data_IF_791597831878
#
_entry.id   IF_791597831878
#
_cell.length_a   1.000
_cell.length_b   1.000
_cell.length_c   1.000
_cell.angle_alpha   90.00
_cell.angle_beta   90.00
_cell.angle_gamma   90.00
#
_symmetry.space_group_name_H-M   'P 1'
#
loop_
_entity.id
_entity.type
_entity.pdbx_description
1 polymer ?
#
# COMPACT_ATOMS: atom_id res chain seq x y z
N UNK A 1 10.68 -24.52 16.08
CA UNK A 1 10.86 -23.10 15.24
C UNK A 1 11.36 -23.99 14.12
N UNK A 2 10.35 -24.35 13.30
CA UNK A 2 10.21 -24.40 11.16
C UNK A 2 10.46 -23.20 11.13
N UNK A 3 11.37 -23.28 10.01
CA UNK A 3 11.74 -22.26 9.59
C UNK A 3 11.04 -21.96 8.40
N UNK A 4 10.48 -21.18 7.84
CA UNK A 4 9.93 -20.86 6.63
C UNK A 4 10.44 -21.02 5.34
N UNK A 5 9.83 -21.97 4.31
CA UNK A 5 10.87 -21.56 2.57
C UNK A 5 10.12 -20.44 1.92
N UNK A 6 11.48 -19.92 2.21
CA UNK A 6 11.63 -19.03 0.89
C UNK A 6 11.54 -19.17 -0.47
N UNK A 7 10.40 -18.54 -1.32
CA UNK A 7 10.27 -18.80 -2.21
C UNK A 7 10.65 -17.49 -3.54
N UNK A 8 11.59 -17.42 -4.51
CA UNK A 8 11.51 -16.82 -5.73
C UNK A 8 11.03 -17.00 -6.40
N UNK A 9 9.70 -16.12 -7.07
CA UNK A 9 9.62 -16.23 -8.17
C UNK A 9 10.21 -15.91 -9.26
N UNK A 10 10.16 -15.86 -10.49
CA UNK A 10 11.00 -14.70 -11.66
C UNK A 10 10.34 -13.69 -12.04
N UNK A 11 9.19 -13.00 -11.44
CA UNK A 11 9.04 -12.01 -11.34
C UNK A 11 9.78 -11.06 -10.29
N UNK A 12 9.88 -11.61 -9.41
CA UNK A 12 10.37 -11.19 -7.90
C UNK A 12 11.77 -11.21 -8.61
N UNK A 13 12.68 -11.94 -9.44
CA UNK A 13 13.88 -11.90 -9.47
C UNK A 13 14.42 -11.06 -10.14
N UNK A 14 13.10 -10.71 -11.20
CA UNK A 14 13.31 -9.27 -11.92
C UNK A 14 13.39 -7.89 -11.08
N UNK A 15 12.51 -7.89 -9.90
CA UNK A 15 12.25 -6.67 -9.55
C UNK A 15 13.54 -6.39 -8.79
N UNK A 16 14.28 -7.72 -7.73
CA UNK A 16 15.20 -7.42 -7.16
C UNK A 16 16.79 -7.26 -8.31
N UNK A 17 16.68 -7.71 -9.25
CA UNK A 17 18.05 -7.34 -10.00
C UNK A 17 17.54 -5.59 -10.62
N UNK A 18 16.91 -5.29 -11.03
CA UNK A 18 16.06 -3.92 -10.90
C UNK A 18 16.87 -2.96 -9.49
N UNK A 19 16.09 -3.47 -8.54
CA UNK A 19 16.90 -3.08 -7.23
C UNK A 19 18.17 -3.37 -7.01
N UNK A 20 18.88 -3.68 -7.72
CA UNK A 20 20.45 -4.05 -7.35
C UNK A 20 21.06 -2.86 -8.76
N UNK A 21 20.40 -3.10 -9.45
CA UNK A 21 21.19 -1.86 -10.92
C UNK A 21 20.52 -0.54 -10.54
N UNK A 22 19.52 0.11 -9.82
CA UNK A 22 19.33 0.97 -9.38
C UNK A 22 19.92 1.42 -7.80
N UNK A 23 20.33 0.50 -7.02
CA UNK A 23 20.92 1.14 -6.22
C UNK A 23 22.50 1.18 -6.16
N UNK A 24 23.35 0.20 -7.09
CA UNK A 24 24.53 0.22 -7.81
C UNK A 24 24.54 1.62 -8.79
N UNK A 25 23.79 2.01 -9.60
CA UNK A 25 23.24 3.78 -10.01
C UNK A 25 23.57 4.77 -9.28
N UNK A 26 22.88 4.12 -8.38
CA UNK A 26 22.94 5.67 -7.13
C UNK A 26 24.39 5.60 -6.59
N UNK A 27 24.86 4.35 -6.14
CA UNK A 27 26.40 4.72 -5.45
C UNK A 27 27.24 4.88 -6.17
N UNK A 28 27.44 4.63 -7.79
CA UNK A 28 27.79 5.44 -8.78
C UNK A 28 27.80 6.74 -9.05
N UNK A 29 26.80 7.05 -9.13
CA UNK A 29 26.30 8.62 -8.99
C UNK A 29 27.26 9.70 -8.33
N UNK A 30 26.79 9.14 -6.84
CA UNK A 30 26.94 9.38 -5.94
C UNK A 30 28.60 10.07 -5.68
N UNK A 31 29.06 8.81 -6.23
CA UNK A 31 30.79 9.16 -6.45
C UNK A 31 31.13 10.76 -6.71
N UNK A 32 30.69 10.65 -7.90
CA UNK A 32 30.59 12.16 -8.95
C UNK A 32 30.14 12.99 -8.93
N UNK A 33 30.99 13.99 -8.81
CA UNK A 33 30.08 15.29 -8.04
C UNK A 33 29.27 15.87 -9.55
N UNK A 34 29.58 15.81 -10.39
CA UNK A 34 28.67 16.07 -11.73
C UNK A 34 27.81 15.38 -11.95
N UNK A 35 27.51 14.33 -12.28
CA UNK A 35 26.38 13.56 -11.79
C UNK A 35 24.90 13.88 -11.08
N UNK A 36 25.65 13.98 -9.24
CA UNK A 36 24.47 14.45 -8.37
C UNK A 36 23.74 15.79 -8.70
N UNK A 37 24.84 16.47 -9.21
CA UNK A 37 24.09 17.42 -9.50
C UNK A 37 23.07 17.81 -10.02
N UNK A 38 22.70 16.71 -11.30
CA UNK A 38 21.59 16.91 -11.82
C UNK A 38 20.04 16.23 -11.20
N UNK A 39 20.97 15.43 -10.43
CA UNK A 39 19.59 14.80 -9.24
C UNK A 39 19.61 15.50 -8.09
N UNK A 40 20.40 16.51 -8.09
CA UNK A 40 20.15 17.72 -6.89
C UNK A 40 19.21 18.81 -7.03
N UNK A 41 19.08 19.05 -8.79
CA UNK A 41 18.24 19.93 -9.20
C UNK A 41 16.58 19.53 -9.33
N UNK A 42 16.43 17.88 -9.40
CA UNK A 42 15.15 17.61 -9.50
C UNK A 42 15.13 17.08 -8.11
N UNK A 43 15.49 16.81 -6.91
CA UNK A 43 15.54 17.21 -5.77
C UNK A 43 14.80 18.21 -4.88
N UNK A 44 15.37 19.32 -5.69
CA UNK A 44 14.87 21.04 -5.28
C UNK A 44 13.73 21.54 -5.93
N UNK A 45 12.82 20.58 -6.41
CA UNK A 45 11.59 20.98 -7.43
C UNK A 45 10.68 20.14 -5.98
N UNK A 46 9.50 20.85 -6.05
CA UNK A 46 8.38 20.03 -4.92
C UNK A 46 8.00 18.85 -5.94
N UNK A 47 7.74 19.52 -6.66
CA UNK A 47 6.95 18.10 -7.90
C UNK A 47 8.03 16.64 -7.80
N UNK A 48 9.32 17.10 -7.88
CA UNK A 48 10.46 16.10 -8.14
C UNK A 48 10.18 15.12 -6.81
N UNK A 49 10.29 15.67 -6.17
CA UNK A 49 10.04 14.77 -4.48
C UNK A 49 8.61 14.56 -4.01
N UNK A 50 7.55 15.28 -4.43
CA UNK A 50 6.64 14.73 -4.57
C UNK A 50 6.20 13.38 -5.49
N UNK A 51 6.62 13.13 -6.56
CA UNK A 51 6.10 11.84 -7.04
C UNK A 51 7.55 11.01 -7.17
N UNK A 52 8.58 11.16 -6.79
CA UNK A 52 9.66 10.49 -5.67
C UNK A 52 9.17 9.88 -4.42
N UNK A 53 8.79 10.44 -3.39
CA UNK A 53 7.92 9.96 -2.70
C UNK A 53 7.20 8.64 -3.16
N UNK A 54 6.39 9.02 -3.95
CA UNK A 54 5.11 8.05 -4.31
C UNK A 54 5.84 6.73 -4.64
N UNK A 55 6.79 7.00 -5.82
CA UNK A 55 7.41 6.33 -6.08
C UNK A 55 8.40 5.24 -4.90
N UNK A 56 8.93 5.98 -4.23
CA UNK A 56 9.28 5.45 -3.06
C UNK A 56 8.28 4.41 -2.30
N UNK A 57 6.85 4.85 -2.63
CA UNK A 57 5.78 4.09 -1.82
C UNK A 57 5.46 2.81 -2.48
N UNK A 58 5.25 2.86 -3.80
CA UNK A 58 5.25 1.96 -4.69
C UNK A 58 5.92 0.87 -4.50
N UNK A 59 7.44 1.46 -5.00
CA UNK A 59 9.16 0.17 -3.95
C UNK A 59 8.63 -0.86 -2.75
N UNK A 60 8.40 0.17 -2.11
CA UNK A 60 8.14 -0.46 -0.76
C UNK A 60 7.12 -1.47 -0.84
N UNK A 61 5.80 -1.53 -1.08
CA UNK A 61 4.52 -1.97 -1.29
C UNK A 61 5.13 -3.61 -2.91
N UNK A 62 5.59 -2.98 -3.80
CA UNK A 62 6.06 -4.25 -4.46
C UNK A 62 7.09 -4.82 -3.83
N UNK A 63 7.99 -4.03 -3.20
CA UNK A 63 8.96 -5.66 -2.66
C UNK A 63 8.58 -6.17 -1.31
N UNK A 64 7.65 -5.50 -0.10
CA UNK A 64 6.82 -6.43 0.38
C UNK A 64 5.94 -7.04 -0.06
N UNK A 65 5.64 -7.53 -1.23
CA UNK A 65 4.75 -8.26 -2.31
C UNK A 65 6.02 -9.00 -2.83
N UNK A 66 6.60 -8.97 -3.13
CA UNK A 66 7.93 -9.73 -3.69
C UNK A 66 8.41 -11.04 -2.45
N UNK A 67 8.41 -10.58 -1.34
CA UNK A 67 9.07 -11.34 -0.38
C UNK A 67 7.90 -12.60 -0.20
N UNK A 68 8.21 -13.91 -1.20
CA UNK A 68 7.32 -14.56 -0.81
C UNK A 68 8.25 -15.76 0.13
N UNK A 69 7.54 -16.74 1.03
CA UNK A 69 7.50 -17.15 2.21
C UNK A 69 6.36 -18.16 2.20
N UNK A 70 6.62 -19.82 2.30
CA UNK A 70 5.66 -20.88 2.75
C UNK A 70 5.60 -21.09 4.16
N UNK A 71 4.43 -21.06 4.98
CA UNK A 71 4.47 -21.40 6.70
C UNK A 71 4.41 -22.62 6.91
N UNK A 72 5.74 -23.21 7.28
CA UNK A 72 5.69 -24.57 8.02
C UNK A 72 4.35 -25.10 8.40
N UNK A 73 3.61 -25.98 8.45
CA UNK A 73 2.75 -26.66 8.73
C UNK A 73 2.90 -27.20 9.99
N UNK A 74 2.46 -26.51 11.25
CA UNK A 74 2.84 -27.72 12.32
C UNK A 74 2.10 -28.90 12.29
N UNK A 75 3.03 -29.91 12.00
CA UNK A 75 2.72 -31.59 12.14
C UNK A 75 2.80 -31.48 13.33
N UNK A 76 1.22 -31.25 14.28
CA UNK A 76 1.41 -32.14 15.47
C UNK A 76 2.00 -33.26 16.34
N UNK A 77 3.28 -33.81 16.65
CA UNK A 77 3.51 -34.58 17.82
C UNK A 77 3.69 -35.89 17.20
N UNK A 78 3.12 -36.38 16.52
CA UNK A 78 3.18 -37.57 15.64
C UNK A 78 3.41 -37.86 14.29
N UNK A 79 4.37 -37.64 13.97
CA UNK A 79 4.42 -37.98 11.83
C UNK A 79 6.30 -38.13 11.85
N UNK A 80 6.86 -38.98 11.83
CA UNK A 80 8.23 -38.82 11.62
C UNK A 80 8.09 -39.02 9.99
N UNK A 81 8.03 -37.21 9.37
CA UNK A 81 8.50 -36.84 8.13
C UNK A 81 8.75 -35.48 8.51
N UNK A 82 10.23 -34.95 7.58
CA UNK A 82 10.32 -33.43 7.27
C UNK A 82 9.36 -32.22 7.17
N UNK A 83 10.38 -30.91 7.80
CA UNK A 83 9.10 -30.18 7.15
C UNK A 83 7.97 -30.10 6.61
N UNK A 84 6.83 -30.17 6.51
CA UNK A 84 5.78 -30.16 5.65
C UNK A 84 5.28 -28.84 5.50
N UNK A 85 5.79 -28.15 4.12
CA UNK A 85 4.98 -27.08 3.85
C UNK A 85 3.99 -26.57 3.49
N UNK A 86 3.10 -25.75 4.23
CA UNK A 86 1.77 -25.24 2.91
C UNK A 86 1.68 -25.45 1.60
N UNK A 87 0.51 -25.61 1.08
CA UNK A 87 0.29 -25.62 -0.61
C UNK A 87 0.67 -23.74 -0.83
N UNK A 88 -0.04 -23.12 0.14
CA UNK A 88 0.20 -21.56 -0.56
C UNK A 88 1.41 -20.85 -0.02
N UNK A 89 1.42 -20.15 -0.79
CA UNK A 89 2.61 -18.93 -1.02
C UNK A 89 2.39 -17.69 -0.69
N UNK A 90 2.91 -17.08 0.36
CA UNK A 90 2.35 -16.14 1.24
C UNK A 90 3.58 -14.70 0.90
N UNK A 91 2.79 -13.98 0.73
CA UNK A 91 3.25 -12.40 0.55
C UNK A 91 3.91 -11.72 2.22
N UNK A 92 4.85 -11.07 2.33
CA UNK A 92 5.21 -9.99 3.70
C UNK A 92 3.63 -9.67 3.68
N UNK A 93 3.78 -8.97 2.20
CA UNK A 93 2.50 -8.07 2.07
C UNK A 93 1.19 -8.65 2.54
N UNK A 94 0.92 -10.01 2.16
CA UNK A 94 -0.20 -10.87 2.84
C UNK A 94 -0.74 -10.90 4.43
N UNK A 95 0.97 -10.47 5.24
CA UNK A 95 0.73 -11.06 6.80
C UNK A 95 0.05 -9.33 7.26
N UNK A 96 0.62 -8.65 6.24
CA UNK A 96 0.13 -7.01 6.83
C UNK A 96 -1.35 -6.83 6.58
N UNK A 97 -2.15 -7.26 5.08
CA UNK A 97 -3.32 -7.28 4.75
C UNK A 97 -4.22 -8.69 5.10
N UNK A 98 -3.30 -9.06 6.04
CA UNK A 98 -4.63 -10.68 6.89
C UNK A 98 -6.13 -10.61 6.93
N UNK A 99 -6.11 -9.39 7.74
CA UNK A 99 -7.71 -9.34 7.38
C UNK A 99 -9.02 -9.51 6.11
N UNK A 100 -8.08 -8.66 5.37
CA UNK A 100 -8.52 -8.22 3.79
C UNK A 100 -8.47 -9.44 2.90
N UNK A 101 -7.18 -10.20 3.09
CA UNK A 101 -7.39 -11.55 2.52
C UNK A 101 -8.01 -12.59 2.95
N UNK A 102 -8.71 -12.75 4.35
CA UNK A 102 -9.62 -13.45 5.12
C UNK A 102 -11.02 -13.57 4.70
N UNK A 103 -10.86 -12.55 4.70
CA UNK A 103 -12.79 -11.74 4.70
C UNK A 103 -12.56 -11.88 3.56
N UNK A 104 -13.11 -12.97 2.31
CA UNK A 104 -13.80 -13.27 1.54
C UNK A 104 -15.31 -13.52 1.68
N UNK A 105 -15.76 -12.82 0.85
CA UNK A 105 -17.87 -12.90 0.97
C UNK A 105 -17.89 -13.93 -0.15
N UNK A 106 -19.45 -14.34 -0.52
CA UNK A 106 -19.57 -14.63 -1.68
C UNK A 106 -19.31 -14.39 -2.74
N UNK A 107 -19.96 -13.40 -3.34
CA UNK A 107 -20.08 -12.95 -4.41
C UNK A 107 -19.62 -10.94 -4.09
N UNK A 108 -20.34 -10.05 -5.40
CA UNK A 108 -19.68 -8.51 -5.79
C UNK A 108 -20.40 -7.92 -4.68
N UNK A 109 -19.53 -7.23 -3.86
CA UNK A 109 -20.44 -5.99 -2.91
C UNK A 109 -20.16 -4.64 -3.31
N UNK A 110 -21.13 -3.60 -3.30
CA UNK A 110 -20.64 -2.15 -4.08
C UNK A 110 -19.42 -1.45 -2.41
N UNK A 111 -18.81 -0.56 -2.89
CA UNK A 111 -18.08 -0.11 -1.86
C UNK A 111 -18.68 0.36 -0.23
N UNK A 112 -17.64 0.14 0.65
CA UNK A 112 -18.80 0.14 1.76
C UNK A 112 -20.08 -0.55 1.66
N UNK A 113 -20.67 -1.56 1.50
CA UNK A 113 -21.48 -2.23 1.81
C UNK A 113 -21.59 -3.35 2.60
N UNK A 114 -23.09 -2.92 3.02
CA UNK A 114 -23.30 -3.84 4.09
C UNK A 114 -24.35 -5.16 3.33
N UNK A 115 -24.31 -5.57 1.87
CA UNK A 115 -25.41 -6.10 1.35
C UNK A 115 -24.83 -6.68 0.01
N UNK A 116 -24.75 -7.89 -0.32
CA UNK A 116 -24.03 -8.55 -1.33
C UNK A 116 -24.97 -8.46 -2.60
N UNK A 117 -24.37 -7.56 -3.74
CA UNK A 117 -25.18 -7.06 -4.99
C UNK A 117 -26.08 -8.38 -5.72
N UNK A 118 -25.82 -9.22 -5.42
CA UNK A 118 -26.61 -10.48 -6.28
C UNK A 118 -27.99 -10.50 -5.18
N UNK A 119 -28.93 -10.93 -5.66
CA UNK A 119 -29.92 -11.11 -4.96
C UNK A 119 -30.86 -12.59 -4.89
N UNK A 120 -30.82 -13.39 -3.92
CA UNK A 120 -30.85 -14.12 -3.68
C UNK A 120 -32.34 -14.58 -3.23
N UNK A 121 -33.20 -16.18 -3.42
CA UNK A 121 -34.72 -16.38 -3.41
C UNK A 121 -34.51 -17.43 -2.30
N UNK A 122 -35.46 -16.84 -1.73
CA UNK A 122 -35.51 -17.24 -0.16
C UNK A 122 -37.22 -17.74 -0.50
N UNK A 123 -37.66 -19.39 -0.57
CA UNK A 123 -38.57 -19.53 -0.63
C UNK A 123 -39.02 -19.77 0.80
N UNK A 124 -40.41 -18.54 1.32
CA UNK A 124 -40.93 -18.84 2.67
C UNK A 124 -42.00 -20.36 2.53
N UNK A 125 -42.31 -20.29 3.86
CA UNK A 125 -42.87 -21.73 4.47
C UNK A 125 -44.40 -21.68 3.29
N UNK A 126 -44.83 -20.85 2.92
CA UNK A 126 -45.95 -21.10 2.73
C UNK A 126 -45.69 -20.58 0.93
N UNK A 127 -44.46 -20.82 0.20
CA UNK A 127 -44.30 -21.23 -1.19
C UNK A 127 -44.39 -19.76 -1.99
N UNK A 128 -44.09 -18.26 -0.97
CA UNK A 128 -43.59 -17.14 -1.45
C UNK A 128 -42.27 -17.19 -1.63
N UNK A 129 -42.04 -16.58 -2.80
CA UNK A 129 -40.81 -16.55 -3.61
C UNK A 129 -40.56 -14.66 -3.26
N UNK A 130 -39.82 -14.80 -2.26
CA UNK A 130 -39.14 -13.29 -2.56
C UNK A 130 -37.67 -12.98 -2.78
N UNK A 131 -37.20 -12.10 -3.40
CA UNK A 131 -35.93 -11.59 -4.10
C UNK A 131 -35.59 -10.88 -3.02
N UNK A 132 -34.37 -10.67 -2.27
CA UNK A 132 -33.71 -9.87 -1.55
C UNK A 132 -32.28 -10.08 -1.44
N UNK A 133 -31.93 -8.86 -0.95
CA UNK A 133 -30.20 -8.43 -1.10
C UNK A 133 -29.76 -9.04 0.15
N UNK A 134 -28.81 -10.16 0.13
CA UNK A 134 -28.09 -10.73 1.59
C UNK A 134 -27.09 -10.28 1.53
N UNK A 135 -27.49 -10.20 3.17
CA UNK A 135 -26.10 -9.34 4.05
C UNK A 135 -24.54 -9.95 3.97
N UNK A 136 -23.94 -9.34 3.89
CA UNK A 136 -22.52 -9.46 3.86
C UNK A 136 -21.85 -10.14 4.96
N UNK A 137 -21.04 -11.48 4.83
CA UNK A 137 -20.57 -11.72 6.19
C UNK A 137 -19.46 -11.16 7.14
N UNK A 138 -18.72 -10.31 6.60
CA UNK A 138 -17.73 -9.17 7.27
C UNK A 138 -18.13 -7.70 6.76
N UNK A 139 -18.69 -7.66 6.05
CA UNK A 139 -18.61 -6.28 5.10
C UNK A 139 -20.14 -5.52 5.94
N UNK A 140 -20.26 -4.42 7.27
CA UNK A 140 -20.75 -4.11 7.87
C UNK A 140 -21.92 -4.78 8.92
N UNK A 141 -21.03 -6.45 9.49
CA UNK A 141 -21.83 -6.89 10.33
C UNK A 141 -22.16 -6.59 11.35
N UNK A 142 -21.44 -5.41 11.91
CA UNK A 142 -21.39 -5.19 13.17
C UNK A 142 -22.82 -4.19 13.10
N UNK A 143 -23.61 -3.99 12.24
CA UNK A 143 -24.85 -2.87 12.21
C UNK A 143 -26.14 -3.81 12.79
N UNK A 144 -26.83 -3.19 13.16
CA UNK A 144 -28.12 -3.61 13.66
C UNK A 144 -29.47 -3.22 12.21
N UNK A 145 -28.80 -2.21 12.14
CA UNK A 145 -29.91 -1.78 10.91
C UNK A 145 -29.19 -0.83 10.13
N UNK A 146 -28.70 -1.41 9.08
CA UNK A 146 -27.57 -1.25 8.12
C UNK A 146 -28.52 -0.12 6.97
N UNK A 147 -29.43 0.28 6.86
CA UNK A 147 -30.12 0.84 6.03
C UNK A 147 -30.20 2.70 6.91
N UNK A 148 -30.11 2.62 7.81
CA UNK A 148 -30.41 3.67 8.84
C UNK A 148 -28.66 3.99 9.19
N UNK A 149 -28.15 3.18 9.67
CA UNK A 149 -26.79 3.46 10.43
C UNK A 149 -25.22 3.18 9.73
N UNK A 150 -26.19 2.84 8.42
CA UNK A 150 -24.30 2.72 7.67
C UNK A 150 -23.83 4.11 7.40
N UNK A 151 -24.63 5.45 6.95
CA UNK A 151 -23.85 6.75 6.82
C UNK A 151 -23.37 7.37 7.76
N UNK A 152 -23.86 6.76 9.15
CA UNK A 152 -23.24 7.60 10.45
C UNK A 152 -21.94 6.69 10.73
N UNK A 153 -21.88 5.41 10.53
CA UNK A 153 -21.35 4.81 11.60
C UNK A 153 -19.70 5.07 10.52
N UNK A 154 -20.12 5.23 8.99
CA UNK A 154 -18.38 5.47 7.94
C UNK A 154 -18.22 6.35 8.78
N UNK A 155 -19.23 7.67 9.04
CA UNK A 155 -18.37 9.00 8.88
C UNK A 155 -17.72 8.83 10.30
N UNK A 156 -18.48 8.84 11.47
CA UNK A 156 -17.42 8.28 12.76
C UNK A 156 -16.40 7.73 12.23
N UNK A 157 -16.43 6.16 11.71
CA UNK A 157 -15.10 5.96 11.66
C UNK A 157 -14.34 6.85 10.83
N UNK A 158 -14.35 7.06 9.56
CA UNK A 158 -13.47 8.32 8.80
C UNK A 158 -13.11 9.22 9.78
N UNK A 159 -14.01 9.82 10.58
CA UNK A 159 -13.31 11.11 11.34
C UNK A 159 -12.27 10.31 12.12
N UNK A 160 -12.46 9.32 12.83
CA UNK A 160 -11.37 8.44 13.71
C UNK A 160 -10.71 8.59 13.08
N UNK A 161 -10.64 7.68 11.80
CA UNK A 161 -9.30 7.43 10.96
C UNK A 161 -8.32 8.70 10.52
N UNK A 162 -9.10 10.08 10.36
CA UNK A 162 -8.48 11.15 10.02
C UNK A 162 -7.61 11.68 11.19
N UNK A 163 -8.46 11.83 12.66
CA UNK A 163 -7.56 11.98 13.55
C UNK A 163 -6.66 11.08 14.61
N UNK A 164 -6.71 9.88 13.76
CA UNK A 164 -4.94 8.68 13.97
C UNK A 164 -4.18 9.03 12.90
N UNK A 165 -4.63 9.70 12.08
CA UNK A 165 -3.93 10.06 10.98
C UNK A 165 -3.32 11.65 11.38
N UNK A 166 -4.14 12.31 11.46
CA UNK A 166 -3.00 13.83 11.55
C UNK A 166 -2.53 13.50 13.10
N UNK A 167 -2.90 12.94 14.12
CA UNK A 167 -1.65 12.75 15.39
C UNK A 167 -1.02 12.02 14.56
N UNK A 168 -0.50 10.99 14.05
CA UNK A 168 0.76 10.40 13.37
C UNK A 168 1.65 11.22 12.86
N UNK A 169 0.89 12.39 11.47
CA UNK A 169 1.23 12.75 10.56
C UNK A 169 2.36 14.31 11.71
N UNK A 170 1.60 14.90 13.07
CA UNK A 170 2.10 15.95 14.11
C UNK A 170 3.09 14.89 14.47
N UNK A 171 3.19 14.13 15.05
CA UNK A 171 4.07 13.26 15.21
C UNK A 171 5.76 12.84 14.70
N UNK A 172 5.38 12.74 13.56
CA UNK A 172 6.13 12.23 12.36
C UNK A 172 6.76 13.80 11.93
N UNK A 173 6.16 14.47 11.62
CA UNK A 173 6.41 16.19 11.41
C UNK A 173 7.48 16.55 12.04
N UNK A 174 6.73 16.42 13.52
CA UNK A 174 7.53 16.97 14.68
C UNK A 174 9.25 16.51 14.72
N UNK A 175 9.31 15.27 14.87
CA UNK A 175 10.28 14.42 14.54
C UNK A 175 10.93 14.58 13.41
N UNK A 176 10.49 14.60 12.21
CA UNK A 176 11.53 15.32 11.12
C UNK A 176 11.84 16.44 11.34
N UNK A 177 11.19 17.82 11.85
CA UNK A 177 11.76 18.96 12.07
C UNK A 177 12.79 18.83 13.19
N UNK A 178 12.73 17.95 14.34
CA UNK A 178 13.75 18.20 15.18
C UNK A 178 14.63 17.61 14.66
N UNK A 179 15.04 16.56 13.93
CA UNK A 179 16.23 15.73 13.32
C UNK A 179 16.67 17.11 12.76
N UNK A 180 15.78 17.78 11.60
CA UNK A 180 16.38 18.52 10.61
C UNK A 180 17.07 19.90 11.36
N UNK A 181 16.53 20.06 12.53
CA UNK A 181 17.06 21.20 13.78
C UNK A 181 18.20 20.82 14.06
N UNK A 182 18.70 19.83 15.06
CA UNK A 182 19.98 18.77 15.28
C UNK A 182 20.42 18.97 14.11
N UNK A 183 20.79 18.73 12.85
CA UNK A 183 21.21 18.39 12.06
C UNK A 183 22.00 20.08 11.14
N UNK A 184 21.67 21.08 11.67
CA UNK A 184 21.91 22.26 10.97
C UNK A 184 22.22 23.16 12.45
N UNK A 185 21.93 22.87 14.12
CA UNK A 185 22.54 23.19 15.00
C UNK A 185 21.95 24.98 15.34
N UNK A 186 20.76 24.71 14.96
CA UNK A 186 19.34 25.64 14.77
C UNK A 186 18.60 25.30 16.00
N UNK A 187 17.93 26.11 16.16
CA UNK A 187 16.19 26.25 17.29
C UNK A 187 15.06 25.42 16.12
N UNK A 188 14.31 24.95 17.27
CA UNK A 188 13.24 24.21 16.56
C UNK A 188 12.70 25.40 15.44
N UNK A 189 11.92 26.05 16.01
CA UNK A 189 10.82 27.10 15.88
C UNK A 189 11.47 27.82 14.76
N UNK A 190 12.86 28.18 14.46
CA UNK A 190 13.89 28.42 13.09
C UNK A 190 13.76 27.99 12.14
N UNK A 191 13.79 26.32 12.35
CA UNK A 191 13.75 25.59 10.97
C UNK A 191 12.50 25.18 10.91
N UNK A 192 10.82 25.29 12.13
CA UNK A 192 9.77 25.47 11.25
C UNK A 192 9.09 26.87 10.20
N UNK A 193 10.30 27.92 10.43
CA UNK A 193 9.56 29.09 9.71
C UNK A 193 10.34 29.17 8.56
N UNK A 194 11.38 28.32 8.87
CA UNK A 194 11.96 28.14 7.47
C UNK A 194 11.33 26.98 6.41
N UNK A 195 10.75 25.94 6.75
CA UNK A 195 10.36 25.20 6.00
C UNK A 195 8.79 25.61 5.90
N UNK A 196 8.17 26.38 6.54
CA UNK A 196 7.09 27.19 6.50
C UNK A 196 7.01 28.00 5.37
N UNK A 197 8.27 28.78 5.40
CA UNK A 197 8.54 29.85 4.36
C UNK A 197 9.02 29.24 3.05
N UNK A 198 9.23 27.79 3.00
CA UNK A 198 9.64 27.11 1.98
C UNK A 198 11.18 27.85 1.53
N UNK A 199 11.80 28.24 2.39
CA UNK A 199 13.37 29.22 2.12
C UNK A 199 14.23 27.72 2.46
N UNK A 200 14.11 26.82 2.47
CA UNK A 200 14.83 25.67 2.66
C UNK A 200 15.43 25.55 1.47
N UNK A 201 16.45 24.92 0.91
CA UNK A 201 17.54 23.84 -0.13
C UNK A 201 16.08 22.84 -0.70
N UNK A 202 15.46 22.18 -0.02
CA UNK A 202 15.23 21.03 -0.42
C UNK A 202 13.52 21.80 -0.47
N UNK A 203 12.34 20.49 -0.64
CA UNK A 203 11.24 21.48 -0.49
C UNK A 203 10.17 20.94 0.10
N UNK A 204 10.65 20.61 1.85
CA UNK A 204 10.40 19.65 3.06
C UNK A 204 8.88 19.97 3.48
N UNK A 205 8.36 21.32 2.92
CA UNK A 205 6.78 21.48 3.02
C UNK A 205 6.13 20.40 2.29
N UNK A 206 6.83 20.01 0.65
CA UNK A 206 5.89 19.68 -0.06
C UNK A 206 5.90 18.00 0.40
N UNK A 207 7.55 17.48 0.90
CA UNK A 207 7.40 16.15 1.23
C UNK A 207 6.42 16.17 2.88
N UNK A 208 6.37 17.21 3.71
CA UNK A 208 5.63 16.72 5.06
C UNK A 208 4.21 16.87 4.97
N UNK A 209 3.39 17.43 3.95
CA UNK A 209 2.02 17.66 3.36
C UNK A 209 1.98 16.25 2.99
N UNK A 210 2.79 15.79 1.71
CA UNK A 210 2.53 14.84 1.32
C UNK A 210 2.51 13.58 2.13
N UNK A 211 3.48 13.35 3.11
CA UNK A 211 3.58 12.25 3.92
C UNK A 211 2.02 12.31 4.98
N UNK A 212 1.50 13.53 4.86
CA UNK A 212 0.23 14.27 6.06
C UNK A 212 -0.73 13.22 5.36
N UNK A 213 -0.72 13.57 3.80
CA UNK A 213 -1.96 12.94 3.22
C UNK A 213 -2.02 11.53 3.35
N UNK A 214 -0.84 10.32 2.62
CA UNK A 214 -0.34 9.34 2.96
C UNK A 214 -0.93 8.94 4.19
N UNK A 215 -0.61 9.13 4.97
CA UNK A 215 -0.83 9.05 6.76
C UNK A 215 -2.49 8.93 7.01
N UNK A 216 -3.22 9.87 6.44
CA UNK A 216 -4.32 10.26 6.39
C UNK A 216 -5.16 9.58 6.12
N UNK A 217 -4.80 9.30 4.48
CA UNK A 217 -5.41 8.35 3.62
C UNK A 217 -5.37 6.73 4.34
N UNK A 218 -4.14 6.56 4.18
CA UNK A 218 -4.02 4.94 5.14
C UNK A 218 -4.39 4.78 6.17
N UNK A 219 -4.72 5.96 7.54
CA UNK A 219 -5.17 5.69 8.83
C UNK A 219 -6.86 5.61 8.82
N UNK A 220 -7.19 6.08 7.48
CA UNK A 220 -9.25 6.12 7.22
C UNK A 220 -9.13 4.95 6.45
N UNK A 221 -8.52 4.34 5.41
CA UNK A 221 -8.46 3.30 4.86
C UNK A 221 -8.46 1.84 5.78
N UNK A 222 -7.22 1.96 6.86
CA UNK A 222 -7.09 0.25 8.00
C UNK A 222 -8.19 0.55 8.33
N UNK A 223 -8.41 1.70 8.88
CA UNK A 223 -9.62 1.78 10.22
C UNK A 223 -11.17 1.46 9.46
N UNK A 224 -11.76 1.73 8.15
CA UNK A 224 -12.71 1.33 7.21
C UNK A 224 -12.26 -0.06 6.81
N UNK A 225 -11.37 -0.33 6.50
CA UNK A 225 -10.71 -1.98 6.37
C UNK A 225 -11.83 -2.76 7.19
N UNK A 226 -11.49 -2.79 8.43
CA UNK A 226 -11.44 -3.24 9.93
C UNK A 226 -13.05 -4.17 9.83
N UNK A 227 -14.18 -3.32 9.15
CA UNK A 227 -15.51 -3.38 9.36
C UNK A 227 -15.99 -3.06 7.90
N UNK A 228 -15.76 -2.92 6.77
CA UNK A 228 -16.18 -2.65 5.50
C UNK A 228 -15.40 -3.12 4.53
N UNK A 229 -15.85 -3.70 3.42
CA UNK A 229 -14.64 -3.57 1.87
C UNK A 229 -14.96 -2.06 1.12
N UNK A 230 -13.63 -1.27 1.90
CA UNK A 230 -13.54 -0.06 1.29
C UNK A 230 -13.69 0.06 -0.19
N UNK A 231 -13.53 -0.79 -1.02
CA UNK A 231 -13.64 -0.61 -2.43
C UNK A 231 -14.84 -1.54 -3.26
N UNK A 232 -15.59 -2.56 -2.06
CA UNK A 232 -16.12 -3.83 -2.31
C UNK A 232 -15.36 -4.87 -2.82
N UNK A 233 -16.47 -6.00 -3.12
CA UNK A 233 -15.55 -7.34 -3.60
C UNK A 233 -15.92 -7.73 -4.92
N UNK A 234 -15.08 -8.35 -5.52
CA UNK A 234 -15.05 -9.10 -6.46
C UNK A 234 -16.17 -10.37 -7.19
N UNK A 235 -16.22 -10.86 -8.07
CA UNK A 235 -17.06 -12.36 -8.59
C UNK A 235 -16.75 -13.01 -7.20
N UNK A 236 -15.44 -13.58 -7.10
CA UNK A 236 -14.88 -14.48 -6.14
C UNK A 236 -15.01 -14.12 -4.70
N UNK A 237 -15.64 -13.31 -4.54
CA UNK A 237 -15.74 -12.28 -3.13
C UNK A 237 -14.01 -11.61 -2.41
N UNK A 238 -13.37 -11.86 -3.05
CA UNK A 238 -11.80 -11.16 -2.90
C UNK A 238 -12.21 -9.71 -2.72
N UNK A 239 -11.72 -9.17 -1.66
CA UNK A 239 -11.34 -7.35 -1.31
C UNK A 239 -10.92 -6.97 -2.44
N UNK A 240 -11.72 -5.83 -3.36
CA UNK A 240 -10.71 -4.96 -4.33
C UNK A 240 -9.65 -4.29 -3.66
N UNK A 241 -9.13 -3.49 -2.44
CA UNK A 241 -8.55 -3.02 -1.92
C UNK A 241 -6.98 -3.86 -1.82
N UNK A 242 -7.48 -5.06 -1.58
CA UNK A 242 -6.28 -6.18 -1.69
C UNK A 242 -5.73 -6.50 -3.05
N UNK A 243 -6.82 -6.60 -3.78
CA UNK A 243 -6.12 -7.13 -5.25
C UNK A 243 -5.70 -5.44 -6.13
N UNK A 244 -6.44 -4.58 -5.99
CA UNK A 244 -5.39 -2.99 -6.32
C UNK A 244 -3.85 -2.75 -5.72
N UNK A 245 -3.88 -3.03 -4.23
CA UNK A 245 -2.77 -3.09 -3.66
C UNK A 245 -1.46 -4.27 -4.51
N UNK A 246 -2.02 -5.66 -4.44
CA UNK A 246 -1.08 -6.08 -5.21
C UNK A 246 -0.82 -6.06 -6.94
N UNK A 247 -1.78 -5.31 -7.37
CA UNK A 247 -1.42 -5.17 -8.57
C UNK A 247 -0.11 -3.95 -8.82
N UNK A 248 0.39 -3.46 -7.40
CA UNK A 248 1.05 -2.21 -7.85
C UNK A 248 2.54 -3.09 -8.35
N UNK A 249 3.09 -4.24 -8.03
CA UNK A 249 3.64 -4.87 -8.26
C UNK A 249 4.20 -5.22 -10.10
N UNK A 250 2.86 -5.51 -10.30
CA UNK A 250 2.78 -5.75 -11.84
C UNK A 250 2.96 -4.28 -12.49
N UNK A 251 2.49 -3.19 -11.97
CA UNK A 251 2.24 -2.21 -12.36
C UNK A 251 3.72 -1.71 -12.50
N UNK A 252 4.61 -1.94 -11.65
CA UNK A 252 5.66 -1.49 -11.20
C UNK A 252 6.72 -1.84 -12.55
N UNK A 253 6.45 -3.44 -12.61
CA UNK A 253 7.48 -4.24 -13.28
C UNK A 253 7.11 -3.60 -14.70
N UNK A 254 5.90 -3.40 -15.32
CA UNK A 254 5.49 -3.41 -16.98
C UNK A 254 5.99 -1.93 -16.77
N UNK A 255 5.90 -1.01 -15.99
CA UNK A 255 6.56 0.69 -16.33
C UNK A 255 7.99 0.73 -16.11
N UNK A 256 8.93 -0.37 -15.45
CA UNK A 256 10.14 0.03 -15.03
C UNK A 256 10.73 -0.70 -16.56
N UNK A 257 10.05 -2.01 -16.90
CA UNK A 257 10.63 -2.70 -18.14
C UNK A 257 10.51 -1.81 -19.94
N UNK A 258 9.23 -1.22 -19.54
CA UNK A 258 9.08 -0.27 -21.36
C UNK A 258 10.01 0.92 -20.97
N UNK A 259 10.45 1.40 -19.82
CA UNK A 259 10.84 2.91 -19.93
C UNK A 259 12.92 1.81 -20.15
N UNK A 260 12.93 0.79 -18.99
CA UNK A 260 14.61 0.43 -19.68
C UNK A 260 15.00 -0.06 -21.37
N UNK A 261 13.60 -0.78 -21.96
CA UNK A 261 13.94 -0.67 -23.33
C UNK A 261 13.81 0.12 -24.36
N UNK A 262 12.95 1.37 -23.76
CA UNK A 262 12.37 2.42 -24.99
C UNK A 262 13.57 3.61 -24.58
N UNK A 263 14.34 3.66 -23.01
CA UNK A 263 14.76 4.78 -22.99
C UNK A 263 16.07 4.97 -24.26
N UNK A 264 16.85 3.94 -24.50
CA UNK A 264 17.68 3.32 -25.39
C UNK A 264 17.68 3.86 -26.89
N UNK A 265 16.15 3.24 -27.40
CA UNK A 265 15.79 3.23 -28.65
C UNK A 265 15.65 4.56 -29.12
N UNK A 266 14.85 5.32 -28.07
CA UNK A 266 14.48 6.64 -28.28
C UNK A 266 15.81 7.59 -28.00
N UNK A 267 17.07 7.64 -27.01
CA UNK A 267 18.50 7.98 -27.10
C UNK A 267 18.96 8.05 -28.86
N UNK A 268 18.87 6.60 -28.91
CA UNK A 268 19.65 6.36 -30.66
C UNK A 268 18.51 6.87 -31.80
N UNK A 269 17.34 7.03 -31.65
CA UNK A 269 16.86 7.66 -32.47
C UNK A 269 17.11 8.98 -32.35
N UNK A 270 16.64 9.63 -31.33
CA UNK A 270 17.47 11.13 -31.42
C UNK A 270 18.23 11.65 -31.56
N UNK A 271 19.48 10.84 -31.19
CA UNK A 271 20.49 11.38 -31.55
C UNK A 271 21.16 11.71 -33.41
N UNK A 272 20.28 10.66 -33.68
CA UNK A 272 20.45 10.55 -35.38
C UNK A 272 19.78 11.63 -36.12
N UNK A 273 18.57 12.64 -35.52
CA UNK A 273 17.84 13.56 -36.31
C UNK A 273 18.75 14.86 -35.96
#
# INVERSE_FOLDING_TARGET
MNMPQIVVLWTDALLFIFLIFGVLSIVAVRREPYWIGHWYQVAKSGLGMVTGLILVLYLVVALLDSMHFRPALDVGARGQGGPRYGVEVLSVLDLVLGPLRVQSERSYSAPLAAYLYNKEVKIGMGGEVRQFYPRLRYGGNHLGDPEQELVWDVVYKTIYGVIYGLTLWFLGSWLLLWILAYRSGGGWWDQLRLVLANRTVLPWRAVIIEIGLILILAAVATNLARYYHLLGTDKIGEDVLYQALKSVRTGMLIGILTTTVMLPAALVLGLMA
#
